data_IF_488363885881
#
_entry.id   IF_488363885881
#
_cell.length_a   1.000
_cell.length_b   1.000
_cell.length_c   1.000
_cell.angle_alpha   90.00
_cell.angle_beta   90.00
_cell.angle_gamma   90.00
#
_symmetry.space_group_name_H-M   'P 1'
#
loop_
_entity.id
_entity.type
_entity.pdbx_description
1 polymer ?
#
# COMPACT_ATOMS: atom_id res chain seq x y z
N UNK A 1 16.28 -1.09 15.79
CA UNK A 1 15.25 -0.25 14.92
C UNK A 1 14.38 -0.61 13.99
N UNK A 2 13.27 -1.04 13.80
CA UNK A 2 12.39 -1.05 12.01
C UNK A 2 11.57 -0.06 11.63
N UNK A 3 11.88 0.49 10.56
CA UNK A 3 10.92 1.26 9.91
C UNK A 3 9.52 0.53 9.72
N UNK A 4 8.47 1.43 10.39
CA UNK A 4 7.13 1.23 9.95
C UNK A 4 6.54 2.08 9.10
N UNK A 5 6.23 1.37 7.86
CA UNK A 5 5.38 2.07 6.78
C UNK A 5 3.96 1.54 6.62
N UNK A 6 2.95 2.11 6.22
CA UNK A 6 1.64 1.99 5.80
C UNK A 6 1.39 1.65 5.00
N UNK A 7 1.07 0.45 4.26
CA UNK A 7 0.79 -0.12 3.50
C UNK A 7 -0.38 -0.50 2.74
N UNK A 8 -1.17 -0.93 1.68
CA UNK A 8 -1.98 -1.77 0.99
C UNK A 8 -1.63 -3.64 1.41
N UNK A 9 -2.15 -4.33 2.10
CA UNK A 9 -2.08 -5.79 2.46
C UNK A 9 -2.44 -6.09 0.52
N UNK A 10 -3.52 -6.17 0.12
CA UNK A 10 -3.81 -6.20 -1.28
C UNK A 10 -3.89 -4.67 -2.18
N UNK A 11 -2.63 -4.64 -3.06
CA UNK A 11 -2.96 -3.35 -3.89
C UNK A 11 -4.27 -3.07 -4.44
N UNK A 12 -4.18 -2.06 -4.64
CA UNK A 12 -5.96 -1.77 -5.78
C UNK A 12 -5.60 -1.73 -7.33
N UNK A 13 -4.31 -1.73 -7.24
CA UNK A 13 -3.70 -1.46 -8.90
C UNK A 13 -3.53 -2.55 -9.46
N UNK A 14 -3.97 -3.70 -8.14
CA UNK A 14 -3.72 -5.09 -8.82
C UNK A 14 -1.89 -5.27 -9.07
N UNK A 15 -0.84 -5.16 -8.43
CA UNK A 15 0.57 -5.41 -8.37
C UNK A 15 1.01 -4.39 -9.69
N UNK A 16 0.47 -2.98 -10.04
CA UNK A 16 0.62 -2.48 -11.13
C UNK A 16 1.99 -1.41 -10.54
N UNK A 17 2.22 -1.43 -9.36
CA UNK A 17 3.23 -0.32 -8.52
C UNK A 17 2.74 0.81 -8.77
N UNK A 18 1.73 1.35 -8.74
CA UNK A 18 0.95 2.93 -8.47
C UNK A 18 0.94 3.16 -7.04
N UNK A 19 0.76 2.11 -6.49
CA UNK A 19 0.28 2.80 -5.07
C UNK A 19 1.46 3.85 -4.62
N UNK A 20 1.43 4.58 -3.54
CA UNK A 20 2.38 5.20 -2.79
C UNK A 20 3.64 4.59 -2.17
N UNK A 21 2.90 3.80 -1.74
CA UNK A 21 4.19 2.55 -0.96
C UNK A 21 4.84 1.98 -1.61
N UNK A 22 4.36 1.71 -2.91
CA UNK A 22 5.72 0.83 -3.85
C UNK A 22 6.91 1.51 -4.02
N UNK A 23 7.37 2.95 -4.12
CA UNK A 23 8.16 4.20 -3.78
C UNK A 23 9.16 3.32 -2.76
N UNK A 24 8.46 3.78 -1.25
CA UNK A 24 9.56 3.75 -0.50
C UNK A 24 9.51 2.42 -0.46
N UNK A 25 8.89 1.34 -0.64
CA UNK A 25 9.30 -0.39 0.22
C UNK A 25 10.56 -0.66 -1.20
N UNK A 26 10.74 -0.09 -2.45
CA UNK A 26 11.89 0.08 -3.54
C UNK A 26 13.12 0.61 -2.98
N UNK A 27 12.79 1.84 -2.43
CA UNK A 27 14.19 2.32 -1.70
C UNK A 27 14.66 1.90 -0.51
N UNK A 28 13.60 1.08 0.76
CA UNK A 28 14.45 0.47 1.65
C UNK A 28 15.21 -0.73 1.25
N UNK A 29 14.45 -1.93 0.40
CA UNK A 29 14.99 -2.61 -0.56
C UNK A 29 16.40 -2.45 -1.10
N UNK A 30 16.35 -1.50 -1.80
CA UNK A 30 17.76 -1.01 -2.34
C UNK A 30 18.59 -1.27 -1.14
N UNK A 31 18.23 -0.42 -0.63
CA UNK A 31 19.60 0.21 0.82
C UNK A 31 19.69 -0.61 1.59
N UNK A 32 19.07 -1.95 1.32
CA UNK A 32 19.06 -3.41 2.34
C UNK A 32 18.76 -3.00 3.85
N UNK A 33 17.08 -2.29 3.69
CA UNK A 33 16.53 -1.77 5.39
C UNK A 33 16.04 -2.57 5.56
N UNK A 34 15.41 -3.14 6.69
CA UNK A 34 14.48 -4.06 7.71
C UNK A 34 13.39 -2.85 7.22
N UNK A 35 11.89 -3.02 7.45
CA UNK A 35 11.00 -2.50 7.66
C UNK A 35 9.95 -3.34 7.85
N UNK A 36 8.36 -2.70 8.56
CA UNK A 36 7.40 -3.75 8.53
C UNK A 36 6.03 -2.92 8.34
N UNK A 37 5.32 -3.41 8.07
CA UNK A 37 4.17 -3.32 7.30
C UNK A 37 2.81 -3.15 8.01
N UNK A 38 2.39 -1.83 8.09
CA UNK A 38 1.13 -1.20 9.29
C UNK A 38 -0.08 -1.52 8.46
N UNK A 39 -0.50 -3.08 8.11
CA UNK A 39 -2.09 -2.36 7.06
C UNK A 39 -2.62 -2.03 7.72
N UNK A 40 -3.14 -2.60 9.10
CA UNK A 40 -4.26 -2.48 9.79
C UNK A 40 -5.10 -0.59 10.04
N UNK A 41 -4.10 0.21 10.00
CA UNK A 41 -4.28 1.58 10.26
C UNK A 41 -4.96 2.27 8.91
N UNK A 42 -4.49 1.51 7.98
CA UNK A 42 -4.98 2.16 6.20
C UNK A 42 -6.16 1.43 6.11
N UNK A 43 -6.86 0.37 6.54
CA UNK A 43 -8.08 -0.37 6.26
C UNK A 43 -9.18 0.34 7.33
N UNK A 44 -8.84 0.98 8.36
CA UNK A 44 -9.75 1.78 9.40
C UNK A 44 -9.94 2.77 8.36
N UNK A 45 -9.66 3.34 8.25
CA UNK A 45 -10.37 4.43 7.78
C UNK A 45 -11.30 4.57 6.68
N UNK A 46 -12.27 5.22 6.70
CA UNK A 46 -13.70 5.16 6.30
C UNK A 46 -13.50 5.86 4.49
N UNK A 47 -12.89 6.63 4.53
CA UNK A 47 -12.45 7.37 3.50
C UNK A 47 -11.29 6.38 2.33
N UNK A 48 -10.60 5.44 2.96
CA UNK A 48 -9.73 4.83 2.21
C UNK A 48 -10.45 3.73 1.62
N UNK A 49 -11.24 2.98 2.62
CA UNK A 49 -12.37 2.03 1.67
C UNK A 49 -13.09 2.56 0.82
N UNK A 50 -13.59 3.86 0.74
CA UNK A 50 -14.30 4.19 -0.58
C UNK A 50 -13.33 4.21 -1.94
N UNK A 51 -12.53 5.19 -1.27
CA UNK A 51 -11.32 5.25 -2.66
C UNK A 51 -10.91 3.84 -3.09
N UNK A 52 -10.74 2.74 -2.48
CA UNK A 52 -10.42 1.41 -2.96
C UNK A 52 -11.38 1.03 -3.43
N UNK A 53 -12.86 0.82 -2.81
CA UNK A 53 -14.17 0.66 -3.82
C UNK A 53 -13.91 0.76 -5.12
N UNK A 54 -13.59 2.86 -5.09
CA UNK A 54 -13.58 3.08 -6.34
C UNK A 54 -12.41 2.72 -7.58
N UNK A 55 -11.84 2.70 -6.81
CA UNK A 55 -10.60 1.77 -7.80
C UNK A 55 -11.00 0.70 -8.20
N UNK A 56 -11.51 -0.54 -7.71
CA UNK A 56 -11.54 -1.70 -8.18
C UNK A 56 -12.57 -1.83 -9.09
N UNK A 57 -13.41 -0.68 -8.81
CA UNK A 57 -14.72 -0.90 -9.63
C UNK A 57 -14.09 -0.50 -11.24
N UNK A 58 -13.12 0.66 -11.45
CA UNK A 58 -12.13 0.81 -12.34
C UNK A 58 -11.86 0.03 -12.84
N UNK A 59 -11.36 -0.78 -12.23
CA UNK A 59 -10.06 -2.09 -12.85
C UNK A 59 -10.40 -3.74 -12.84
N UNK A 60 -11.56 -3.38 -12.32
CA UNK A 60 -12.41 -5.12 -12.98
C UNK A 60 -13.24 -4.68 -14.61
N UNK A 61 -12.80 -3.85 -15.16
CA UNK A 61 -13.70 -3.49 -16.77
C UNK A 61 -12.78 -4.19 -17.48
#
# INVERSE_FOLDING_TARGET
MAITITVFDRSPDGGKGLARDTRVRWALEEVNRPFAAYVARAEARPAYQRAFAAQLALNTR
#
